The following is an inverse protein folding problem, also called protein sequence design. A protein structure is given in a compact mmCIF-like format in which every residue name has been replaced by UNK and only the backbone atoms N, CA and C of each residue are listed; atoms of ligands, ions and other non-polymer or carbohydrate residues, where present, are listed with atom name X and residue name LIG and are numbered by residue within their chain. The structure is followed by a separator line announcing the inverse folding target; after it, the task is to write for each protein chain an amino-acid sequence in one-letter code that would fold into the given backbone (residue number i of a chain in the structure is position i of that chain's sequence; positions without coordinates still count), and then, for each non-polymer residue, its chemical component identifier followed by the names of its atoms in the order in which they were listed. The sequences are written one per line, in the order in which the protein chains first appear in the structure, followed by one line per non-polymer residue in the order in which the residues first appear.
data_IF_747351790560
#
_entry.id   IF_747351790560
#
_cell.length_a   1.000
_cell.length_b   1.000
_cell.length_c   1.000
_cell.angle_alpha   90.00
_cell.angle_beta   90.00
_cell.angle_gamma   90.00
#
_symmetry.space_group_name_H-M   'P 1'
#
loop_
_entity.id
_entity.type
_entity.pdbx_description
1 polymer ?
#
# COMPACT_ATOMS: atom_id res chain seq x y z
N UNK A 1 -10.53 6.91 10.82
CA UNK A 1 -11.57 7.88 11.83
C UNK A 1 -12.60 8.22 11.26
N UNK A 2 -12.16 9.16 9.96
CA UNK A 2 -13.72 9.83 9.45
C UNK A 2 -14.49 9.08 8.98
N UNK A 3 -14.94 7.62 8.27
CA UNK A 3 -15.99 7.16 8.21
C UNK A 3 -16.65 6.65 9.51
N UNK A 4 -16.06 6.29 10.71
CA UNK A 4 -16.92 5.96 11.45
C UNK A 4 -17.30 7.47 12.37
N UNK A 5 -16.86 8.84 11.94
CA UNK A 5 -17.25 9.86 12.53
C UNK A 5 -18.34 10.28 11.97
N UNK A 6 -18.45 9.97 10.59
CA UNK A 6 -19.93 10.01 9.65
C UNK A 6 -20.84 9.17 9.82
N UNK A 7 -20.57 7.83 9.98
CA UNK A 7 -21.17 7.00 10.05
C UNK A 7 -22.18 6.85 12.14
N UNK A 8 -21.41 7.25 12.40
CA UNK A 8 -22.49 7.74 13.93
C UNK A 8 -23.09 9.13 13.59
N UNK A 9 -22.84 10.09 12.80
CA UNK A 9 -23.49 11.22 12.79
C UNK A 9 -24.43 10.79 11.48
N UNK A 10 -24.80 9.57 11.40
CA UNK A 10 -25.39 9.23 10.33
C UNK A 10 -25.85 9.99 8.25
N UNK A 11 -24.17 10.33 8.42
CA UNK A 11 -24.11 11.25 7.16
C UNK A 11 -23.74 9.65 6.48
N UNK A 12 -23.89 9.94 4.99
CA UNK A 12 -23.76 9.56 3.85
C UNK A 12 -22.22 9.14 3.55
N UNK A 13 -21.31 8.28 3.90
CA UNK A 13 -19.87 7.85 3.62
C UNK A 13 -19.64 8.24 1.95
N UNK A 14 -19.12 9.12 1.92
CA UNK A 14 -18.87 9.28 0.06
C UNK A 14 -18.02 8.39 -0.39
N UNK A 15 -18.19 7.84 -1.78
CA UNK A 15 -17.74 6.91 -2.70
C UNK A 15 -16.27 6.47 -2.83
N UNK A 16 -15.73 7.97 -2.31
CA UNK A 16 -14.35 7.96 -2.68
C UNK A 16 -13.52 7.56 -1.40
N UNK A 17 -13.77 7.81 -0.06
CA UNK A 17 -13.73 6.85 1.25
C UNK A 17 -13.50 5.76 1.09
N UNK A 18 -12.01 5.08 0.89
CA UNK A 18 -12.01 3.66 0.80
C UNK A 18 -11.85 3.33 2.50
N UNK A 19 -11.63 3.80 3.49
CA UNK A 19 -11.72 3.59 4.77
C UNK A 19 -12.87 3.30 5.27
N UNK A 20 -13.23 2.22 5.89
CA UNK A 20 -14.82 1.33 7.26
C UNK A 20 -14.64 2.47 7.76
N UNK A 21 -15.91 2.24 8.82
CA UNK A 21 -16.36 2.69 10.10
C UNK A 21 -16.16 1.98 11.02
N UNK A 22 -15.44 1.94 12.02
CA UNK A 22 -15.29 0.68 13.57
C UNK A 22 -16.42 1.17 14.16
N UNK A 23 -17.72 1.49 13.79
CA UNK A 23 -18.94 1.45 14.56
C UNK A 23 -19.56 0.08 14.81
N UNK A 24 -19.28 -1.17 13.74
CA UNK A 24 -19.53 -2.04 14.13
C UNK A 24 -18.82 -2.91 14.99
N UNK A 25 -17.22 -2.51 15.06
CA UNK A 25 -16.88 -3.06 16.18
C UNK A 25 -17.27 -2.52 17.50
N UNK A 26 -17.49 -1.30 17.63
CA UNK A 26 -17.54 -0.41 19.08
C UNK A 26 -19.01 -0.84 19.48
N UNK A 27 -19.80 -1.53 18.63
CA UNK A 27 -21.22 -1.73 19.35
C UNK A 27 -21.58 -3.40 19.12
N UNK A 28 -20.26 -4.30 19.37
CA UNK A 28 -19.78 -5.24 19.61
C UNK A 28 -20.44 -6.28 18.33
N UNK A 29 -20.71 -5.77 17.42
CA UNK A 29 -20.93 -6.60 16.20
C UNK A 29 -19.73 -7.43 15.72
N UNK A 30 -20.08 -8.44 15.26
CA UNK A 30 -19.21 -9.68 14.75
C UNK A 30 -18.48 -9.17 13.12
N UNK A 31 -17.47 -8.15 13.55
CA UNK A 31 -16.60 -7.38 12.69
C UNK A 31 -15.72 -8.13 12.30
N UNK A 32 -15.23 -8.86 11.11
CA UNK A 32 -13.75 -9.28 11.02
C UNK A 32 -13.02 -8.46 9.87
N UNK A 33 -12.31 -8.09 9.98
CA UNK A 33 -11.54 -7.40 8.56
C UNK A 33 -10.46 -8.72 8.18
N UNK A 34 -11.04 -8.91 6.70
CA UNK A 34 -10.41 -9.86 5.80
C UNK A 34 -8.78 -9.97 5.72
N UNK A 35 -8.41 -8.75 5.73
CA UNK A 35 -6.57 -8.72 5.44
C UNK A 35 -6.64 -6.82 5.20
N UNK A 36 -5.66 -6.18 5.84
CA UNK A 36 -5.23 -5.32 6.11
C UNK A 36 -3.65 -4.95 4.76
N UNK A 37 -3.76 -4.16 4.06
CA UNK A 37 -2.45 -3.58 2.98
C UNK A 37 -1.64 -2.76 4.03
N UNK A 38 -0.20 -2.87 3.68
CA UNK A 38 0.61 -1.57 4.90
C UNK A 38 1.51 -1.75 4.16
N UNK A 39 2.68 -1.25 4.16
CA UNK A 39 3.81 -0.76 3.67
C UNK A 39 4.47 0.62 3.55
N UNK A 40 5.47 0.99 2.65
CA UNK A 40 6.44 2.04 3.05
C UNK A 40 6.40 2.71 1.07
N UNK A 41 5.90 4.19 0.76
CA UNK A 41 5.73 3.74 -0.33
C UNK A 41 7.34 3.73 -1.00
N UNK A 42 7.03 2.98 -2.26
CA UNK A 42 8.26 2.53 -3.41
C UNK A 42 8.86 1.37 -2.54
N UNK A 43 8.27 0.88 -1.59
CA UNK A 43 8.83 -0.74 -0.90
C UNK A 43 8.08 -1.73 -1.26
N UNK A 44 8.16 -2.44 -0.47
CA UNK A 44 7.21 -4.06 -0.39
C UNK A 44 5.90 -3.66 0.11
N UNK A 45 4.75 -4.62 -0.95
CA UNK A 45 3.35 -4.24 -0.39
C UNK A 45 3.18 -5.34 0.36
N UNK A 46 2.73 -4.95 1.77
CA UNK A 46 2.55 -6.33 2.97
C UNK A 46 1.28 -6.45 2.98
N UNK A 47 0.67 -7.84 3.37
CA UNK A 47 -1.03 -7.97 3.48
C UNK A 47 -0.57 -8.75 5.06
N UNK A 48 -1.42 -8.46 5.47
CA UNK A 48 -2.08 -9.28 7.28
C UNK A 48 -3.13 -9.91 7.04
N UNK A 49 -3.89 -10.79 7.71
CA UNK A 49 -5.26 -11.57 7.98
C UNK A 49 -5.08 -11.62 9.30
N UNK A 50 -4.48 -11.10 9.81
CA UNK A 50 -4.07 -11.10 11.62
C UNK A 50 -3.60 -12.80 12.12
N UNK A 51 -3.22 -13.28 10.98
CA UNK A 51 -2.49 -14.94 11.78
C UNK A 51 -1.55 -15.09 11.02
N UNK A 52 -1.70 -14.48 9.41
CA UNK A 52 0.10 -14.12 8.85
C UNK A 52 -0.12 -12.91 8.33
N UNK A 53 1.74 -12.59 8.04
CA UNK A 53 2.17 -11.60 7.38
C UNK A 53 2.77 -12.22 6.28
N UNK A 54 2.26 -11.10 5.01
CA UNK A 54 3.07 -11.66 3.56
C UNK A 54 3.85 -10.17 2.99
N UNK A 55 5.34 -10.09 2.91
CA UNK A 55 6.01 -9.04 2.19
C UNK A 55 5.97 -9.51 0.52
N UNK A 56 5.44 -9.20 -0.20
CA UNK A 56 5.55 -8.59 -1.68
C UNK A 56 6.47 -7.91 -1.76
N UNK A 57 7.81 -8.06 -2.37
CA UNK A 57 8.97 -7.33 -2.85
C UNK A 57 9.00 -6.89 -4.37
N UNK A 58 9.26 -5.96 -4.47
CA UNK A 58 9.22 -5.23 -5.78
C UNK A 58 9.95 -6.06 -6.52
N UNK A 59 10.10 -6.04 -8.06
CA UNK A 59 11.31 -6.40 -8.96
C UNK A 59 12.63 -5.84 -8.80
N UNK A 60 13.56 -6.53 -9.32
CA UNK A 60 14.69 -6.27 -9.50
C UNK A 60 15.53 -4.48 -9.46
N UNK A 61 14.64 -3.76 -10.68
CA UNK A 61 14.95 -2.15 -10.39
C UNK A 61 13.79 -1.55 -9.48
N UNK A 62 12.98 -2.13 -8.88
CA UNK A 62 11.95 -1.43 -8.20
C UNK A 62 11.29 -0.12 -9.39
N UNK A 63 10.81 -0.51 -10.67
CA UNK A 63 10.38 0.20 -11.33
C UNK A 63 9.09 -0.52 -12.17
N UNK A 64 7.89 0.31 -12.76
CA UNK A 64 7.54 1.52 -12.68
C UNK A 64 7.72 2.00 -11.24
N UNK A 65 7.61 2.93 -10.79
CA UNK A 65 7.66 3.43 -9.74
C UNK A 65 6.45 5.09 -9.44
N UNK A 66 5.80 5.33 -9.38
CA UNK A 66 5.05 6.61 -9.26
C UNK A 66 5.03 7.20 -8.38
N UNK A 67 4.51 8.56 -7.74
CA UNK A 67 3.92 9.09 -6.99
C UNK A 67 2.66 9.83 -7.06
N UNK A 68 1.50 9.42 -6.85
CA UNK A 68 -0.13 9.95 -7.30
C UNK A 68 -0.33 11.05 -6.39
N UNK A 69 -0.48 12.47 -6.45
CA UNK A 69 -0.78 13.07 -5.47
C UNK A 69 -1.14 14.56 -6.41
N UNK A 70 -1.68 15.34 -5.35
CA UNK A 70 -2.33 17.09 -5.80
C UNK A 70 -1.45 17.75 -5.51
N UNK A 71 -0.44 17.92 -4.89
CA UNK A 71 0.67 18.79 -4.65
C UNK A 71 2.00 17.97 -5.24
N UNK A 72 2.43 18.89 -6.06
CA UNK A 72 3.71 18.26 -6.47
C UNK A 72 4.99 18.87 -5.74
N UNK A 73 5.09 18.50 -4.35
CA UNK A 73 6.25 18.84 -3.58
C UNK A 73 5.78 17.82 -2.66
N UNK A 74 7.17 17.49 -2.21
CA UNK A 74 7.48 16.38 -0.75
C UNK A 74 6.83 17.37 0.54
N UNK A 75 6.57 16.44 1.51
CA UNK A 75 6.34 17.05 2.65
C UNK A 75 7.75 17.80 3.16
N UNK A 76 8.80 17.39 2.84
CA UNK A 76 10.12 17.95 3.59
C UNK A 76 10.90 18.64 1.95
N UNK A 77 10.23 18.97 0.79
CA UNK A 77 11.39 19.72 0.59
C UNK A 77 10.52 19.56 -1.13
N UNK A 78 11.10 20.55 -1.75
CA UNK A 78 10.43 21.05 -3.23
C UNK A 78 11.24 20.15 -4.27
N UNK A 79 10.60 19.27 -5.27
CA UNK A 79 10.90 18.60 -6.50
C UNK A 79 12.42 19.00 -6.67
N UNK A 80 13.35 17.85 -7.10
CA UNK A 80 14.27 18.17 -7.52
C UNK A 80 14.29 18.85 -8.81
N UNK A 81 15.95 19.72 -9.50
CA UNK A 81 15.86 20.16 -10.80
C UNK A 81 15.68 18.94 -12.00
N UNK A 82 15.12 19.35 -12.86
CA UNK A 82 14.85 18.27 -14.05
C UNK A 82 13.75 17.15 -13.92
N UNK A 83 13.55 17.20 -12.80
CA UNK A 83 11.99 15.98 -12.68
C UNK A 83 10.60 16.74 -13.23
N UNK A 84 10.87 18.40 -13.35
CA UNK A 84 9.64 18.68 -13.82
C UNK A 84 9.67 18.44 -15.56
N UNK A 85 10.68 17.91 -16.07
CA UNK A 85 10.21 17.62 -16.92
C UNK A 85 9.25 15.88 -17.19
N UNK A 86 9.59 14.91 -16.50
CA UNK A 86 8.89 14.04 -16.43
C UNK A 86 7.68 14.15 -15.54
N UNK A 87 7.22 15.46 -15.48
CA UNK A 87 5.57 15.10 -14.70
C UNK A 87 4.42 15.15 -15.36
N UNK A 88 3.88 14.31 -15.25
CA UNK A 88 2.35 14.11 -15.96
C UNK A 88 1.15 14.56 -15.13
N UNK A 89 0.67 15.75 -15.92
CA UNK A 89 -0.87 15.92 -15.36
C UNK A 89 -1.74 15.09 -15.83
N UNK A 90 -3.24 14.42 -15.35
CA UNK A 90 -3.80 13.80 -15.85
C UNK A 90 -4.88 13.30 -14.52
N UNK A 91 -5.93 12.50 -15.34
CA UNK A 91 -7.00 11.68 -14.32
C UNK A 91 -6.50 10.14 -14.41
N UNK A 92 -5.66 10.07 -13.72
CA UNK A 92 -4.92 8.24 -13.53
C UNK A 92 -5.21 7.48 -12.75
N UNK A 93 -6.51 7.82 -12.00
CA UNK A 93 -7.13 7.20 -10.59
C UNK A 93 -8.76 7.46 -11.21
N UNK A 94 -9.71 6.10 -11.15
CA UNK A 94 -10.80 6.14 -11.93
C UNK A 94 -11.42 6.52 -11.12
N UNK A 95 -11.96 6.62 -9.37
CA UNK A 95 -12.32 7.08 -8.32
C UNK A 95 -12.32 8.47 -8.23
N UNK A 96 -11.16 9.10 -8.69
CA UNK A 96 -11.01 10.78 -8.56
C UNK A 96 -11.43 11.55 -9.50
N UNK A 97 -12.17 12.56 -9.30
CA UNK A 97 -13.03 13.33 -10.31
C UNK A 97 -12.37 14.61 -10.47
N UNK A 98 -10.94 14.39 -10.41
CA UNK A 98 -9.78 15.41 -10.44
C UNK A 98 -8.62 15.37 -11.15
N UNK A 99 -8.02 16.10 -11.66
CA UNK A 99 -6.59 15.36 -12.26
C UNK A 99 -5.30 16.01 -11.20
N UNK A 100 -4.49 14.23 -10.94
CA UNK A 100 -3.01 14.11 -10.26
C UNK A 100 -1.97 14.34 -10.81
N UNK A 101 -0.82 14.66 -10.38
CA UNK A 101 0.82 14.71 -10.51
C UNK A 101 0.89 13.51 -10.93
N UNK A 102 1.64 12.94 -11.85
CA UNK A 102 2.32 11.35 -11.63
C UNK A 102 3.79 11.45 -11.91
N UNK A 103 4.24 11.36 -11.03
CA UNK A 103 5.42 11.56 -10.42
C UNK A 103 6.46 10.59 -10.61
N UNK A 104 7.70 10.06 -11.45
CA UNK A 104 8.47 9.32 -11.20
C UNK A 104 9.52 9.23 -9.70
N UNK A 105 9.57 8.10 -9.01
CA UNK A 105 10.10 8.03 -7.79
C UNK A 105 11.45 7.27 -8.22
N UNK A 106 12.42 7.80 -8.28
CA UNK A 106 14.13 7.14 -8.84
C UNK A 106 14.24 6.78 -7.47
N UNK A 107 13.69 6.88 -6.62
CA UNK A 107 14.29 6.35 -4.78
C UNK A 107 13.77 6.60 -4.13
N UNK A 108 13.04 5.71 -3.37
CA UNK A 108 11.58 5.77 -1.81
C UNK A 108 12.71 6.55 -0.72
N UNK A 109 11.56 7.97 -0.71
CA UNK A 109 12.31 9.15 0.69
C UNK A 109 12.63 8.55 1.84
N UNK A 110 12.18 7.28 2.22
CA UNK A 110 12.74 6.74 3.78
C UNK A 110 14.23 6.07 4.02
N UNK A 111 14.71 5.93 2.56
CA UNK A 111 16.13 5.70 2.34
C UNK A 111 17.55 6.59 2.60
N UNK A 112 16.38 7.70 2.52
CA UNK A 112 17.43 8.99 2.53
C UNK A 112 17.93 8.82 3.98
N UNK A 113 16.91 8.78 4.88
CA UNK A 113 16.78 8.98 6.21
C UNK A 113 16.88 7.85 7.54
N UNK A 114 17.86 7.13 6.95
CA UNK A 114 17.84 5.67 7.42
C UNK A 114 19.32 5.06 7.81
N UNK A 115 20.07 5.64 8.22
CA UNK A 115 20.92 5.50 9.30
C UNK A 115 20.75 4.12 10.19
N UNK A 116 21.38 3.14 9.09
CA UNK A 116 21.53 1.41 10.08
C UNK A 116 20.48 1.39 10.65
N UNK A 117 20.00 0.01 10.11
CA UNK A 117 19.10 -1.13 10.70
C UNK A 117 17.40 -1.47 9.83
N UNK A 118 16.83 -0.68 9.25
CA UNK A 118 16.02 -0.80 8.48
C UNK A 118 16.53 -1.91 6.82
N UNK A 119 16.62 -3.14 7.30
CA UNK A 119 16.56 -4.27 5.79
C UNK A 119 15.78 -4.34 5.54
N UNK A 120 16.44 -3.48 4.15
CA UNK A 120 14.94 -3.58 3.06
C UNK A 120 15.18 -5.52 2.66
N UNK A 121 13.97 -5.90 2.63
CA UNK A 121 14.24 -7.20 2.05
C UNK A 121 14.16 -6.94 0.62
N UNK A 122 14.72 -7.30 -0.39
CA UNK A 122 14.66 -8.09 -2.08
C UNK A 122 13.98 -9.29 -1.92
N UNK A 123 13.46 -10.06 -1.59
CA UNK A 123 12.72 -11.19 -1.71
C UNK A 123 11.71 -11.11 -0.74
N UNK A 124 10.37 -12.00 -1.02
CA UNK A 124 9.63 -12.32 -0.65
C UNK A 124 9.42 -13.36 0.76
N UNK A 125 8.38 -13.02 1.83
CA UNK A 125 8.36 -13.24 2.89
C UNK A 125 7.31 -13.36 3.52
N UNK A 126 7.08 -14.74 4.09
CA UNK A 126 5.62 -14.87 4.83
C UNK A 126 6.00 -15.57 6.62
N UNK A 127 5.31 -15.09 6.78
CA UNK A 127 5.53 -15.17 8.86
C UNK A 127 4.11 -15.52 8.86
N UNK A 128 4.14 -16.22 10.09
CA UNK A 128 3.23 -16.87 10.93
C UNK A 128 2.84 -15.89 12.23
N UNK A 129 2.74 -14.74 12.35
CA UNK A 129 2.56 -13.71 13.45
C UNK A 129 1.75 -14.25 14.87
N UNK A 130 0.96 -15.05 14.68
CA UNK A 130 -0.07 -15.73 16.33
C UNK A 130 0.89 -16.80 16.78
N UNK A 131 2.18 -17.18 15.77
CA UNK A 131 2.85 -18.43 16.08
C UNK A 131 4.55 -17.88 16.83
N UNK A 132 4.47 -17.02 15.88
CA UNK A 132 6.49 -16.03 15.63
C UNK A 132 5.70 -14.67 15.77
N UNK A 133 5.83 -14.04 16.53
CA UNK A 133 5.83 -12.94 16.70
C UNK A 133 6.58 -11.82 16.33
N UNK A 134 7.57 -12.46 16.78
CA UNK A 134 9.32 -11.56 16.01
C UNK A 134 9.27 -11.61 14.74
N UNK A 135 9.04 -12.87 13.94
CA UNK A 135 9.10 -12.59 12.70
C UNK A 135 10.38 -13.33 11.98
N UNK A 136 10.63 -14.43 12.82
CA UNK A 136 11.90 -14.88 12.79
C UNK A 136 11.94 -16.59 11.93
N UNK A 137 10.81 -16.99 11.60
CA UNK A 137 10.93 -17.93 11.40
C UNK A 137 10.18 -18.07 9.87
N UNK A 138 10.92 -17.82 8.90
CA UNK A 138 10.27 -17.99 7.89
C UNK A 138 9.44 -19.13 7.28
N UNK A 139 8.01 -18.71 6.54
CA UNK A 139 7.39 -20.02 6.14
C UNK A 139 7.63 -20.09 4.61
N UNK A 140 8.00 -21.71 3.95
CA UNK A 140 8.51 -21.81 2.82
C UNK A 140 6.90 -22.78 2.54
N UNK A 141 6.16 -21.81 1.91
CA UNK A 141 5.03 -22.89 1.86
C UNK A 141 4.24 -22.10 0.44
N UNK A 142 4.48 -22.39 -0.69
CA UNK A 142 3.89 -22.23 -2.08
C UNK A 142 2.54 -21.82 -2.16
N UNK A 143 1.53 -22.71 -1.59
CA UNK A 143 0.28 -22.48 -1.04
C UNK A 143 -0.26 -21.50 -0.57
N UNK A 144 0.37 -21.38 0.57
CA UNK A 144 -0.06 -20.40 1.71
C UNK A 144 0.29 -18.80 0.46
N UNK A 145 1.54 -18.88 0.20
CA UNK A 145 1.79 -17.40 -0.45
C UNK A 145 1.15 -17.39 -1.51
N UNK A 146 0.61 -18.31 -2.63
CA UNK A 146 -0.12 -17.79 -3.84
C UNK A 146 -1.51 -17.16 -3.00
N UNK A 147 -1.80 -17.74 -1.75
CA UNK A 147 -3.38 -17.22 -1.17
C UNK A 147 -3.17 -15.63 -0.86
N UNK A 148 -1.55 -14.94 -0.13
CA UNK A 148 -1.56 -13.86 -0.05
C UNK A 148 -1.28 -13.16 -1.23
N UNK A 149 -0.86 -13.68 -2.07
CA UNK A 149 -0.43 -12.88 -4.00
C UNK A 149 -1.95 -12.54 -4.07
N UNK A 150 -2.76 -13.67 -4.32
CA UNK A 150 -4.45 -12.99 -4.95
C UNK A 150 -4.86 -12.10 -3.95
N UNK A 151 -4.87 -12.65 -2.36
CA UNK A 151 -5.27 -11.15 -1.62
C UNK A 151 -4.66 -9.92 -1.79
N UNK A 152 -3.65 -9.65 -2.31
CA UNK A 152 -2.55 -8.43 -2.88
C UNK A 152 -3.34 -8.07 -3.95
N UNK A 153 -3.39 -9.01 -4.39
CA UNK A 153 -4.10 -8.59 -6.47
C UNK A 153 -5.75 -7.82 -6.16
N UNK A 154 -6.40 -8.50 -5.16
CA UNK A 154 -7.57 -7.93 -4.81
C UNK A 154 -7.75 -6.78 -3.93
N UNK A 155 -6.68 -6.77 -3.07
CA UNK A 155 -6.56 -5.29 -2.06
C UNK A 155 -6.12 -4.00 -3.48
N UNK A 156 -5.23 -4.03 -4.49
CA UNK A 156 -5.24 -3.27 -5.11
C UNK A 156 -5.65 -2.90 -6.30
N UNK A 157 -6.72 -4.05 -6.71
CA UNK A 157 -7.65 -3.67 -7.03
C UNK A 157 -8.84 -2.78 -6.59
N UNK A 158 -9.23 -3.20 -5.30
CA UNK A 158 -10.28 -2.56 -4.60
C UNK A 158 -9.80 -0.86 -4.63
N UNK A 159 -8.59 -0.87 -4.16
CA UNK A 159 -7.72 0.54 -4.24
C UNK A 159 -7.47 1.38 -5.23
N UNK A 160 -7.90 0.63 -6.37
CA UNK A 160 -7.72 1.23 -8.08
C UNK A 160 -6.15 1.85 -8.52
N UNK A 161 -5.26 0.94 -7.39
CA UNK A 161 -4.23 0.65 -7.90
C UNK A 161 -3.47 0.87 -9.62
N UNK A 162 -3.01 1.73 -9.80
CA UNK A 162 -2.18 1.77 -11.10
C UNK A 162 -2.09 0.52 -12.19
N UNK A 163 -2.31 0.28 -12.78
CA UNK A 163 -1.46 -1.28 -13.44
C UNK A 163 0.35 -1.17 -13.42
N UNK A 164 0.67 -0.12 -13.52
CA UNK A 164 2.36 -0.28 -13.24
C UNK A 164 2.47 -0.49 -11.76
N UNK A 165 1.96 -0.56 -11.06
CA UNK A 165 1.81 -1.42 -9.55
C UNK A 165 2.18 -2.91 -9.81
N UNK A 166 1.47 -3.19 -10.42
CA UNK A 166 1.04 -4.66 -10.95
C UNK A 166 2.42 -5.12 -11.68
N UNK A 167 3.09 -4.39 -11.99
CA UNK A 167 4.60 -4.64 -12.89
C UNK A 167 5.16 -4.40 -12.06
N UNK A 168 5.21 -3.70 -11.18
CA UNK A 168 6.47 -3.22 -9.92
C UNK A 168 6.61 -4.25 -9.05
N UNK A 169 5.67 -5.36 -8.99
CA UNK A 169 5.34 -6.13 -7.78
C UNK A 169 5.49 -7.86 -8.21
N UNK A 170 5.68 -7.92 -9.33
CA UNK A 170 5.91 -8.79 -10.10
C UNK A 170 3.70 -9.81 -10.04
N UNK A 171 2.90 -9.35 -10.23
CA UNK A 171 1.85 -9.34 -10.26
C UNK A 171 0.59 -10.03 -11.39
N UNK A 172 1.72 -9.62 -12.49
CA UNK A 172 0.78 -9.91 -13.99
C UNK A 172 0.83 -11.10 -14.10
#
# INVERSE_FOLDING_TARGET
IMPTVLDYSEIEIPAEVQGKSWKPIADNRNYQREYALYGYHGLAVNITDGEHTYFRAHNEENKPCYEYTCIPTTIRKYLGKGIEEQIEMGRFLKRTNYPLYKIPVERPSIIDNVEDGIKYTKDNMLFNIKKDYLQTDLITDEKIENKYIELIKKGLKEMDAPEEQYERLNLK
#
